data_IF_204489075245
#
_entry.id   IF_204489075245
#
_cell.length_a   1.000
_cell.length_b   1.000
_cell.length_c   1.000
_cell.angle_alpha   90.00
_cell.angle_beta   90.00
_cell.angle_gamma   90.00
#
_symmetry.space_group_name_H-M   'P 1'
#
loop_
_entity.id
_entity.type
_entity.pdbx_description
1 polymer ?
#
# COMPACT_ATOMS: atom_id res chain seq x y z
N UNK A 1 -11.69 -6.52 3.09
CA UNK A 1 -11.93 -5.73 4.04
C UNK A 1 -13.00 -6.24 5.11
N UNK A 2 -13.80 -7.29 4.75
CA UNK A 2 -14.52 -8.24 5.16
C UNK A 2 -14.24 -9.46 5.88
N UNK A 3 -13.24 -9.84 5.56
CA UNK A 3 -12.40 -10.78 6.00
C UNK A 3 -11.67 -10.51 7.11
N UNK A 4 -10.92 -9.41 7.05
CA UNK A 4 -10.35 -8.96 8.47
C UNK A 4 -11.43 -8.83 9.36
N UNK A 5 -12.63 -8.39 9.11
CA UNK A 5 -14.38 -8.65 10.50
C UNK A 5 -14.71 -9.75 10.29
N UNK A 6 -14.10 -10.77 9.71
CA UNK A 6 -14.45 -12.03 10.79
C UNK A 6 -15.90 -12.59 10.03
N UNK A 7 -16.57 -11.70 8.92
CA UNK A 7 -17.88 -12.00 8.14
C UNK A 7 -17.73 -13.17 6.95
N UNK A 8 -16.17 -13.13 6.73
CA UNK A 8 -16.47 -14.02 5.13
C UNK A 8 -15.08 -14.82 4.95
N UNK A 9 -14.65 -15.65 4.16
CA UNK A 9 -13.69 -15.80 3.32
C UNK A 9 -13.60 -15.28 2.20
N UNK A 10 -12.12 -14.73 1.90
CA UNK A 10 -11.72 -14.27 0.34
C UNK A 10 -10.66 -15.90 -0.70
N UNK A 11 -11.89 -15.82 -1.33
CA UNK A 11 -11.49 -16.83 -2.90
C UNK A 11 -10.75 -16.05 -3.85
N UNK A 12 -10.21 -16.90 -4.57
CA UNK A 12 -9.54 -15.93 -5.30
C UNK A 12 -9.94 -17.15 -6.79
N UNK A 13 -9.78 -16.32 -8.06
CA UNK A 13 -10.61 -16.89 -9.36
C UNK A 13 -9.92 -18.53 -9.16
N UNK A 14 -8.60 -18.40 -9.24
CA UNK A 14 -7.57 -20.14 -9.29
C UNK A 14 -8.15 -20.77 -7.74
N UNK A 15 -8.88 -20.11 -6.63
CA UNK A 15 -9.08 -21.14 -5.71
C UNK A 15 -10.46 -21.59 -5.91
N UNK A 16 -11.14 -21.22 -6.93
CA UNK A 16 -12.70 -21.99 -7.50
C UNK A 16 -12.24 -23.46 -8.79
N UNK A 17 -11.00 -23.02 -8.95
CA UNK A 17 -10.53 -24.30 -9.80
C UNK A 17 -10.57 -25.59 -9.02
N UNK A 18 -10.31 -25.65 -7.56
CA UNK A 18 -10.00 -26.51 -6.90
C UNK A 18 -11.09 -26.45 -5.58
N UNK A 19 -12.02 -28.05 -5.91
CA UNK A 19 -12.74 -28.67 -5.48
C UNK A 19 -12.73 -28.54 -3.98
N UNK A 20 -11.82 -28.92 -3.55
CA UNK A 20 -11.07 -29.26 -1.95
C UNK A 20 -11.18 -27.89 -1.36
N UNK A 21 -10.52 -26.43 -2.12
CA UNK A 21 -10.65 -25.52 -0.97
C UNK A 21 -11.77 -24.63 -0.76
N UNK A 22 -12.65 -24.83 -2.60
CA UNK A 22 -14.09 -24.65 -2.10
C UNK A 22 -15.04 -25.36 -1.24
N UNK A 23 -15.06 -26.69 -0.93
CA UNK A 23 -15.17 -27.57 0.13
C UNK A 23 -14.95 -27.32 1.47
N UNK A 24 -13.69 -26.81 1.87
CA UNK A 24 -13.15 -26.75 3.16
C UNK A 24 -13.89 -25.56 3.14
N UNK A 25 -13.55 -24.60 2.68
CA UNK A 25 -14.48 -22.98 2.87
C UNK A 25 -15.90 -22.65 3.64
N UNK A 26 -16.51 -23.54 2.42
CA UNK A 26 -18.05 -23.61 2.73
C UNK A 26 -18.33 -24.65 4.24
N UNK A 27 -17.48 -25.84 4.30
CA UNK A 27 -17.71 -26.27 5.53
C UNK A 27 -17.34 -25.58 6.46
N UNK A 28 -16.06 -24.44 6.84
CA UNK A 28 -15.77 -23.56 7.56
C UNK A 28 -16.56 -22.68 7.90
N UNK A 29 -17.36 -22.10 6.57
CA UNK A 29 -18.25 -21.37 7.13
C UNK A 29 -19.34 -21.54 7.31
N UNK A 30 -20.04 -22.94 7.37
CA UNK A 30 -21.26 -23.71 8.13
C UNK A 30 -20.74 -24.28 9.47
N UNK A 31 -19.30 -24.62 9.76
CA UNK A 31 -19.37 -24.82 11.43
C UNK A 31 -18.97 -23.88 12.10
N UNK A 32 -18.88 -23.07 11.90
CA UNK A 32 -17.74 -21.98 12.64
C UNK A 32 -19.21 -20.69 12.60
N UNK A 33 -19.91 -20.68 13.67
CA UNK A 33 -21.09 -19.64 14.06
C UNK A 33 -20.42 -18.00 14.25
N UNK A 34 -19.16 -17.91 14.20
CA UNK A 34 -18.71 -16.78 14.19
C UNK A 34 -19.28 -15.66 12.81
N UNK A 35 -18.94 -16.72 12.07
CA UNK A 35 -19.35 -15.81 10.91
C UNK A 35 -20.52 -15.37 10.80
N UNK A 36 -21.93 -15.68 11.00
CA UNK A 36 -22.66 -15.76 10.91
C UNK A 36 -23.32 -14.17 11.97
N UNK A 37 -22.44 -14.54 13.38
CA UNK A 37 -22.53 -13.47 14.37
C UNK A 37 -22.22 -12.44 13.91
N UNK A 38 -20.57 -12.53 13.22
CA UNK A 38 -20.32 -10.94 12.92
C UNK A 38 -20.74 -10.76 11.24
N UNK A 39 -21.35 -11.04 10.85
CA UNK A 39 -22.31 -10.84 9.73
C UNK A 39 -23.46 -10.15 10.06
N UNK A 40 -24.14 -10.76 11.24
CA UNK A 40 -25.24 -9.99 11.86
C UNK A 40 -24.81 -8.66 12.51
N UNK A 41 -24.21 -8.48 13.08
CA UNK A 41 -23.50 -7.12 13.55
C UNK A 41 -23.08 -6.46 13.00
N UNK A 42 -22.76 -6.41 11.68
CA UNK A 42 -22.25 -5.85 10.82
C UNK A 42 -23.61 -5.21 10.19
N UNK A 43 -24.53 -6.29 9.70
CA UNK A 43 -25.68 -5.88 8.87
C UNK A 43 -26.51 -5.12 10.10
N UNK A 44 -26.08 -5.26 11.41
CA UNK A 44 -27.21 -4.34 12.76
C UNK A 44 -26.42 -2.93 12.49
N UNK A 45 -25.22 -2.88 12.81
CA UNK A 45 -24.94 -1.94 12.42
C UNK A 45 -24.57 -0.73 10.81
N UNK A 46 -25.39 -1.22 10.31
CA UNK A 46 -25.33 -0.44 8.91
C UNK A 46 -27.09 -0.40 9.41
N UNK A 47 -27.27 -1.16 9.83
CA UNK A 47 -29.05 -0.49 9.73
C UNK A 47 -29.18 0.55 11.34
N UNK A 48 -28.23 0.68 11.98
CA UNK A 48 -28.56 1.76 12.91
C UNK A 48 -27.14 2.80 12.80
N UNK A 49 -27.02 3.30 11.84
CA UNK A 49 -25.76 4.30 11.39
C UNK A 49 -26.97 5.71 12.09
N UNK A 50 -25.90 6.38 12.66
CA UNK A 50 -26.27 7.71 13.00
C UNK A 50 -26.66 8.66 12.04
N UNK A 51 -26.01 8.17 11.34
CA UNK A 51 -27.15 9.10 9.93
C UNK A 51 -26.94 8.27 8.56
N UNK A 52 -28.06 7.85 8.62
CA UNK A 52 -28.88 7.42 7.32
C UNK A 52 -27.94 7.82 5.47
N UNK A 53 -27.29 6.71 5.06
CA UNK A 53 -27.11 7.00 3.90
C UNK A 53 -27.59 8.17 2.56
N UNK A 54 -28.98 7.93 3.09
CA UNK A 54 -29.49 8.97 2.21
C UNK A 54 -29.42 10.42 2.51
N UNK A 55 -29.34 10.89 3.40
CA UNK A 55 -29.32 11.83 4.43
C UNK A 55 -28.08 12.44 4.28
N UNK A 56 -26.60 11.39 4.37
CA UNK A 56 -25.35 11.86 4.39
C UNK A 56 -24.89 12.15 2.60
N UNK A 57 -25.98 11.41 1.66
CA UNK A 57 -25.91 12.01 0.22
C UNK A 57 -26.08 13.31 0.07
N UNK A 58 -27.53 13.56 0.69
CA UNK A 58 -28.25 14.80 0.43
C UNK A 58 -27.12 15.97 1.04
N UNK A 59 -26.72 15.92 2.11
CA UNK A 59 -25.82 16.79 2.96
C UNK A 59 -24.54 16.48 2.12
N UNK A 60 -23.89 16.11 1.47
CA UNK A 60 -22.71 16.20 0.93
C UNK A 60 -22.84 16.64 -0.64
N UNK A 61 -24.30 16.64 -1.03
CA UNK A 61 -24.69 17.13 -2.52
C UNK A 61 -25.17 18.59 -2.36
N UNK A 62 -25.57 19.04 -1.53
CA UNK A 62 -26.05 20.42 -0.82
C UNK A 62 -24.40 20.96 -0.72
N UNK A 63 -23.30 20.18 0.76
CA UNK A 63 -22.31 21.01 0.89
C UNK A 63 -21.84 21.15 -0.66
N UNK A 64 -20.81 20.29 -1.65
CA UNK A 64 -20.73 20.49 -3.25
C UNK A 64 -21.54 21.58 -3.97
N UNK A 65 -23.08 21.68 -3.76
CA UNK A 65 -23.65 22.37 -4.45
C UNK A 65 -23.52 24.13 -4.17
N UNK A 66 -23.42 24.35 -3.26
CA UNK A 66 -22.73 25.37 -2.24
C UNK A 66 -21.24 25.77 -2.60
N UNK A 67 -20.18 24.85 -2.39
CA UNK A 67 -18.39 25.44 -2.16
C UNK A 67 -18.01 24.95 -3.56
N UNK A 68 -18.63 24.52 -4.31
CA UNK A 68 -18.04 23.61 -5.43
C UNK A 68 -16.85 22.67 -5.35
N UNK A 69 -15.35 23.38 -6.48
CA UNK A 69 -14.34 22.51 -6.03
C UNK A 69 -13.63 22.92 -4.65
N UNK A 70 -13.36 22.37 -4.20
CA UNK A 70 -12.35 22.28 -3.04
C UNK A 70 -10.89 21.90 -2.96
N UNK A 71 -10.26 23.19 -3.83
CA UNK A 71 -8.79 22.71 -3.57
C UNK A 71 -8.15 22.17 -2.75
N UNK A 72 -8.28 22.08 -1.70
CA UNK A 72 -7.56 21.49 -0.42
C UNK A 72 -7.75 20.03 -0.34
N UNK A 73 -9.34 19.74 -1.17
CA UNK A 73 -9.08 18.14 -1.33
C UNK A 73 -8.52 17.64 -2.43
N UNK A 74 -8.23 18.51 -3.96
CA UNK A 74 -7.33 18.15 -4.53
C UNK A 74 -5.74 17.55 -3.90
N UNK A 75 -5.39 16.27 -4.01
CA UNK A 75 -4.06 15.75 -3.97
C UNK A 75 -3.19 16.40 -4.69
N UNK A 76 -2.06 17.23 -4.04
CA UNK A 76 -1.37 18.07 -4.74
C UNK A 76 -0.87 17.53 -5.80
N UNK A 77 -0.29 16.08 -5.56
CA UNK A 77 0.68 15.06 -6.10
C UNK A 77 -0.59 14.96 -7.55
N UNK A 78 -1.23 15.52 -8.30
CA UNK A 78 -1.99 15.17 -9.15
C UNK A 78 -1.47 16.74 -10.38
N UNK A 79 -0.81 17.32 -9.64
CA UNK A 79 -0.13 18.55 -10.36
C UNK A 79 1.44 18.73 -10.16
N UNK A 80 1.62 17.65 -9.83
CA UNK A 80 3.25 17.48 -10.26
C UNK A 80 3.88 17.22 -11.15
N UNK A 81 4.63 17.47 -11.69
CA UNK A 81 5.50 16.51 -13.38
C UNK A 81 6.08 15.23 -12.24
N UNK A 82 6.09 14.46 -13.55
CA UNK A 82 6.77 13.30 -13.44
C UNK A 82 8.12 12.85 -12.67
N UNK A 83 9.11 14.11 -13.14
CA UNK A 83 10.31 13.98 -12.14
C UNK A 83 10.00 14.24 -11.29
N UNK A 84 9.39 15.80 -10.37
CA UNK A 84 8.57 15.76 -9.10
C UNK A 84 8.15 14.82 -7.96
N UNK A 85 6.92 14.20 -9.02
CA UNK A 85 6.49 12.93 -8.39
C UNK A 85 7.27 11.57 -7.98
N UNK A 86 8.44 11.59 -8.77
CA UNK A 86 9.50 10.43 -8.30
C UNK A 86 10.62 10.52 -7.72
N UNK A 87 10.50 12.27 -7.60
CA UNK A 87 11.83 12.57 -7.03
C UNK A 87 13.14 12.27 -7.51
N UNK A 88 13.53 12.26 -8.86
CA UNK A 88 14.20 12.25 -9.88
C UNK A 88 15.76 12.40 -9.70
N UNK A 89 15.62 14.28 -8.93
CA UNK A 89 16.53 14.99 -9.26
C UNK A 89 17.38 14.06 -7.76
N UNK A 90 16.47 13.76 -6.51
CA UNK A 90 16.99 13.63 -5.19
C UNK A 90 18.05 12.57 -5.57
N UNK A 91 17.11 11.39 -6.21
CA UNK A 91 17.59 9.94 -6.85
C UNK A 91 18.55 10.26 -7.93
N UNK A 92 18.93 10.85 -8.61
CA UNK A 92 20.47 11.39 -9.05
C UNK A 92 21.32 11.93 -8.21
N UNK A 93 21.36 12.87 -7.82
CA UNK A 93 22.02 13.21 -6.39
C UNK A 93 22.31 12.42 -5.82
N UNK A 94 21.75 11.17 -4.81
CA UNK A 94 21.75 10.36 -4.08
C UNK A 94 23.06 9.15 -4.83
N UNK A 95 22.52 8.73 -6.16
CA UNK A 95 23.32 7.96 -6.97
C UNK A 95 24.70 8.49 -7.32
N UNK A 96 25.01 10.07 -7.86
CA UNK A 96 26.47 10.31 -7.70
C UNK A 96 27.19 10.55 -6.72
N UNK A 97 26.71 10.66 -5.21
CA UNK A 97 27.75 10.39 -4.05
C UNK A 97 27.58 8.80 -3.73
N UNK A 98 27.05 8.06 -4.08
CA UNK A 98 27.23 6.40 -3.81
C UNK A 98 28.41 6.33 -5.02
N UNK A 99 28.15 6.46 -6.33
CA UNK A 99 29.44 6.19 -7.17
C UNK A 99 30.59 6.58 -6.80
N UNK A 100 30.39 7.91 -6.68
CA UNK A 100 31.61 9.13 -6.34
C UNK A 100 32.86 8.07 -5.14
N UNK A 101 31.44 7.55 -3.57
CA UNK A 101 32.22 7.32 -2.35
C UNK A 101 32.60 5.42 -3.31
N UNK A 102 31.88 5.06 -3.85
CA UNK A 102 32.97 3.60 -4.25
C UNK A 102 33.97 3.70 -5.11
N UNK A 103 34.13 4.99 -5.98
CA UNK A 103 35.31 4.97 -7.19
C UNK A 103 36.42 5.53 -5.90
N UNK A 104 36.19 6.55 -4.83
CA UNK A 104 37.18 6.87 -3.94
C UNK A 104 37.63 5.55 -3.53
N UNK A 105 36.47 4.67 -2.47
CA UNK A 105 37.20 3.54 -1.76
C UNK A 105 37.85 2.11 -3.30
N UNK A 106 37.57 2.26 -3.99
CA UNK A 106 38.16 1.63 -5.44
C UNK A 106 39.91 1.85 -5.36
N UNK A 107 39.92 3.64 -5.75
CA UNK A 107 41.27 4.40 -5.82
C UNK A 107 42.18 4.12 -4.55
N UNK A 108 41.51 3.77 -3.12
CA UNK A 108 42.15 3.61 -2.14
C UNK A 108 42.51 2.40 -1.83
N UNK A 109 41.83 1.33 -1.96
CA UNK A 109 42.14 0.28 -2.23
C UNK A 109 43.53 -0.44 -3.16
N UNK A 110 43.71 0.12 -4.30
CA UNK A 110 44.05 -0.08 -5.74
C UNK A 110 45.55 0.34 -4.98
N UNK A 111 45.53 2.00 -4.03
CA UNK A 111 46.82 2.19 -3.78
C UNK A 111 47.43 1.95 -2.81
N UNK A 112 46.57 1.11 -1.36
CA UNK A 112 47.04 0.11 -1.02
C UNK A 112 47.61 -0.55 -1.22
N UNK A 113 47.10 -1.56 -2.13
CA UNK A 113 47.71 -2.89 -2.89
C UNK A 113 48.82 -2.79 -3.36
N UNK A 114 48.97 -1.79 -4.19
CA UNK A 114 50.53 -1.08 -5.01
C UNK A 114 51.48 -0.89 -4.21
N UNK A 115 50.55 -0.04 -2.52
CA UNK A 115 52.22 -0.24 -1.63
C UNK A 115 52.70 -1.56 -1.40
N UNK A 116 51.42 -2.46 -0.48
CA UNK A 116 51.76 -3.54 -0.14
C UNK A 116 52.65 -4.44 -1.21
N UNK A 117 52.64 -4.36 -2.44
CA UNK A 117 53.46 -5.01 -3.54
C UNK A 117 55.03 -4.43 -3.82
N UNK A 118 55.08 -3.37 -3.26
CA UNK A 118 55.67 -2.72 -3.02
C UNK A 118 56.73 -2.68 -2.13
N UNK A 119 56.46 -3.21 -0.61
CA UNK A 119 56.71 -3.33 0.53
C UNK A 119 57.40 -4.54 0.60
N UNK A 120 56.51 -5.91 -0.16
CA UNK A 120 57.03 -6.75 -0.58
C UNK A 120 58.40 -7.27 -0.83
N UNK A 121 58.57 -6.64 -2.20
CA UNK A 121 59.81 -6.69 -2.48
C UNK A 121 61.20 -6.31 -2.37
N UNK A 122 61.29 -5.04 -1.51
CA UNK A 122 62.22 -4.81 -0.41
C UNK A 122 62.69 -6.05 0.26
#
# INVERSE_FOLDING_TARGET
MLERHGGCIVLTKSDLESPNKLKTSLQKIFSDASYAQNARRLADMLHDQPISAKQLFIRHSEFTARFGRLPNLDPYGRQLSFIQYYLIDILMVLSTIIIFSFYIMFRLLRKCFSISLKVKKE
#
